data_IF_276934807947
#
_entry.id   IF_276934807947
#
_cell.length_a   1.000
_cell.length_b   1.000
_cell.length_c   1.000
_cell.angle_alpha   90.00
_cell.angle_beta   90.00
_cell.angle_gamma   90.00
#
_symmetry.space_group_name_H-M   'P 1'
#
loop_
_entity.id
_entity.type
_entity.pdbx_description
1 polymer ?
#
# COMPACT_ATOMS: atom_id res chain seq x y z
N UNK A 1 -19.32 -26.89 -11.85
CA UNK A 1 -18.89 -26.29 -11.08
C UNK A 1 -18.04 -25.18 -11.58
N UNK A 2 -18.85 -24.18 -11.14
CA UNK A 2 -18.43 -22.70 -12.06
C UNK A 2 -17.03 -22.29 -11.56
N UNK A 3 -15.97 -22.15 -12.45
CA UNK A 3 -14.40 -21.93 -12.04
C UNK A 3 -14.52 -20.72 -11.73
N UNK A 4 -14.59 -19.80 -10.18
CA UNK A 4 -14.01 -18.72 -10.11
C UNK A 4 -13.48 -17.63 -10.61
N UNK A 5 -13.30 -16.98 -10.97
CA UNK A 5 -12.10 -16.12 -11.87
C UNK A 5 -11.08 -16.31 -10.55
N UNK A 6 -9.78 -16.48 -11.32
CA UNK A 6 -8.90 -16.34 -10.47
C UNK A 6 -8.82 -15.05 -10.00
N UNK A 7 -8.77 -14.70 -8.92
CA UNK A 7 -8.95 -13.49 -7.96
C UNK A 7 -7.38 -12.97 -8.55
N UNK A 8 -6.90 -11.85 -9.33
CA UNK A 8 -5.66 -11.28 -9.37
C UNK A 8 -5.13 -10.69 -7.86
N UNK A 9 -4.61 -11.54 -7.66
CA UNK A 9 -3.99 -10.72 -5.91
C UNK A 9 -2.84 -9.50 -6.68
N UNK A 10 -2.98 -8.69 -6.13
CA UNK A 10 -1.51 -7.35 -5.87
C UNK A 10 -0.49 -7.80 -4.73
N UNK A 11 -1.40 -8.20 -3.44
CA UNK A 11 -0.21 -8.04 -2.57
C UNK A 11 -0.27 -9.28 -2.26
N UNK A 12 0.42 -9.71 -1.56
CA UNK A 12 0.92 -11.25 -0.89
C UNK A 12 1.52 -11.01 0.65
N UNK A 13 1.61 -12.14 0.97
CA UNK A 13 2.18 -11.66 2.52
C UNK A 13 3.16 -11.71 2.51
N UNK A 14 4.02 -11.19 3.48
CA UNK A 14 5.46 -11.20 3.42
C UNK A 14 6.10 -12.07 4.47
N UNK A 15 5.16 -12.79 5.37
CA UNK A 15 5.27 -14.03 6.38
C UNK A 15 4.53 -14.54 6.29
N UNK A 16 4.66 -16.14 6.72
CA UNK A 16 4.29 -17.08 7.17
C UNK A 16 2.77 -17.40 8.27
N UNK A 17 1.68 -18.03 7.57
CA UNK A 17 0.47 -18.22 8.47
C UNK A 17 1.21 -18.24 10.18
N UNK A 18 0.71 -17.53 11.13
CA UNK A 18 1.06 -17.92 12.32
C UNK A 18 2.44 -17.07 12.91
N UNK A 19 3.21 -16.21 12.07
CA UNK A 19 4.14 -14.83 12.33
C UNK A 19 3.00 -13.61 13.18
N UNK A 20 3.59 -13.06 13.76
CA UNK A 20 3.04 -11.82 15.02
C UNK A 20 3.20 -10.94 13.52
N UNK A 21 4.15 -10.69 12.37
CA UNK A 21 3.88 -9.64 11.45
C UNK A 21 3.17 -10.17 10.30
N UNK A 22 1.92 -9.00 10.27
CA UNK A 22 1.19 -9.16 9.18
C UNK A 22 1.57 -8.00 8.02
N UNK A 23 2.78 -8.41 7.35
CA UNK A 23 2.87 -7.27 6.50
C UNK A 23 2.59 -8.22 5.38
N UNK A 24 2.12 -7.03 4.19
CA UNK A 24 1.47 -7.28 3.02
C UNK A 24 2.50 -6.51 2.08
N UNK A 25 2.99 -7.29 0.59
CA UNK A 25 3.91 -6.88 -0.59
C UNK A 25 3.38 -6.63 -1.48
N UNK A 26 4.11 -5.70 -2.43
CA UNK A 26 3.63 -6.23 -3.97
C UNK A 26 3.89 -7.42 -5.03
N UNK A 27 3.24 -8.15 -5.41
CA UNK A 27 3.62 -8.86 -6.37
C UNK A 27 3.48 -8.75 -7.54
N UNK A 28 2.12 -7.72 -8.00
CA UNK A 28 2.37 -7.62 -10.06
C UNK A 28 2.49 -5.99 -9.88
N UNK A 29 2.36 -5.35 -10.90
CA UNK A 29 3.12 -3.84 -11.23
C UNK A 29 1.80 -3.12 -10.84
N UNK A 30 0.25 -3.68 -10.31
CA UNK A 30 -0.63 -2.79 -10.07
C UNK A 30 -0.56 -2.45 -8.54
N UNK A 31 0.03 -3.57 -7.77
CA UNK A 31 0.48 -3.56 -6.43
C UNK A 31 1.38 -2.31 -6.07
N UNK A 32 2.43 -2.31 -7.25
CA UNK A 32 3.48 -1.03 -7.54
C UNK A 32 2.65 0.50 -7.61
N UNK A 33 1.99 -0.04 -8.87
CA UNK A 33 0.93 1.48 -8.78
C UNK A 33 0.34 1.69 -7.79
N UNK A 34 0.12 1.11 -6.90
CA UNK A 34 -0.89 1.51 -5.63
C UNK A 34 0.14 2.14 -4.69
N UNK A 35 1.42 1.03 -4.44
CA UNK A 35 2.60 1.56 -3.59
C UNK A 35 3.47 3.07 -4.25
N UNK A 36 3.47 3.45 -5.18
CA UNK A 36 3.58 4.77 -5.78
C UNK A 36 2.79 5.70 -5.29
N UNK A 37 1.59 5.57 -5.50
CA UNK A 37 0.53 6.18 -5.52
C UNK A 37 0.89 6.99 -3.89
N UNK A 38 1.11 5.74 -2.85
CA UNK A 38 1.17 6.35 -1.37
C UNK A 38 2.28 7.10 -1.35
N UNK A 39 3.69 6.68 -2.00
CA UNK A 39 5.08 7.51 -2.10
C UNK A 39 4.82 8.61 -2.40
N UNK A 40 4.09 8.52 -3.64
CA UNK A 40 3.51 10.45 -4.08
C UNK A 40 2.64 11.02 -3.19
N UNK A 41 1.97 10.50 -2.61
CA UNK A 41 1.05 11.17 -1.54
C UNK A 41 1.90 11.56 -0.60
N UNK A 42 2.78 11.07 0.00
CA UNK A 42 3.44 11.55 1.13
C UNK A 42 4.39 12.92 0.67
N UNK A 43 5.16 12.45 -0.49
CA UNK A 43 5.82 13.66 -1.17
C UNK A 43 5.21 15.05 -1.75
N UNK A 44 3.48 14.82 -1.76
CA UNK A 44 3.01 15.98 -2.13
C UNK A 44 2.44 16.53 -0.72
N UNK A 45 2.54 15.71 0.06
CA UNK A 45 2.16 16.34 1.98
C UNK A 45 3.21 17.18 2.18
N UNK A 46 4.38 16.47 2.23
CA UNK A 46 5.31 17.31 3.00
C UNK A 46 5.93 17.86 1.75
N UNK A 47 6.00 17.85 0.62
CA UNK A 47 6.08 19.58 -0.04
C UNK A 47 5.11 20.49 0.23
N UNK A 48 3.58 19.95 1.01
CA UNK A 48 3.12 21.48 1.25
C UNK A 48 3.07 21.64 2.21
N UNK A 49 3.28 21.10 3.18
CA UNK A 49 4.23 21.57 4.81
C UNK A 49 4.88 22.02 4.62
N UNK A 50 6.34 22.06 4.17
CA UNK A 50 7.49 22.71 3.47
C UNK A 50 7.29 24.14 3.30
N UNK A 51 6.24 24.30 1.85
CA UNK A 51 5.62 25.57 1.46
C UNK A 51 5.11 26.31 2.50
N UNK A 52 4.08 25.45 3.52
CA UNK A 52 3.30 26.59 3.84
C UNK A 52 4.13 26.69 5.80
N UNK A 53 4.88 26.11 5.79
CA UNK A 53 6.07 26.12 6.81
C UNK A 53 7.12 27.24 6.58
N UNK A 54 7.48 27.96 5.47
CA UNK A 54 7.74 28.69 4.79
C UNK A 54 7.11 30.25 4.74
N UNK A 55 6.09 30.13 4.36
CA UNK A 55 5.08 31.45 4.47
C UNK A 55 4.74 31.79 6.20
N UNK A 56 5.48 31.05 7.33
CA UNK A 56 4.83 30.72 8.22
C UNK A 56 3.70 30.49 9.33
N UNK A 57 2.84 29.66 8.16
CA UNK A 57 1.38 29.55 8.14
C UNK A 57 1.33 27.65 8.76
N UNK A 58 2.60 27.39 9.68
CA UNK A 58 2.68 25.80 10.18
C UNK A 58 1.77 24.91 10.37
N UNK A 59 0.03 25.39 11.34
CA UNK A 59 -0.43 24.60 11.45
C UNK A 59 -1.93 24.92 9.95
N UNK A 60 -1.62 25.22 9.17
CA UNK A 60 -1.85 24.51 7.60
C UNK A 60 -0.64 24.04 6.67
N UNK A 61 0.16 24.00 6.65
CA UNK A 61 0.50 22.75 6.61
C UNK A 61 1.14 21.50 7.10
N UNK A 62 0.46 21.64 8.73
CA UNK A 62 0.21 20.35 9.55
C UNK A 62 -0.68 19.61 8.56
N UNK A 63 -1.98 20.43 9.36
CA UNK A 63 -3.24 20.24 8.46
C UNK A 63 -2.94 19.44 7.35
N UNK A 64 -2.44 20.06 6.38
CA UNK A 64 -2.36 19.47 4.70
C UNK A 64 -1.73 18.54 4.53
N UNK A 65 -0.43 18.09 5.54
CA UNK A 65 0.23 16.76 5.76
C UNK A 65 -0.27 15.50 6.21
N UNK A 66 -0.97 15.91 7.28
CA UNK A 66 -1.74 15.18 7.94
C UNK A 66 -2.89 14.36 7.43
N UNK A 67 -3.71 15.61 6.53
CA UNK A 67 -4.72 14.99 5.57
C UNK A 67 -4.39 13.67 4.58
N UNK A 68 -3.28 14.22 3.85
CA UNK A 68 -2.31 13.45 2.95
C UNK A 68 -2.19 12.41 2.84
N UNK A 69 -1.05 12.29 4.27
CA UNK A 69 -1.10 11.06 4.91
C UNK A 69 -1.48 10.14 5.18
N UNK A 70 -2.73 10.21 5.84
CA UNK A 70 -3.91 10.10 6.55
C UNK A 70 -4.86 9.45 5.06
N UNK A 71 -5.08 10.16 4.04
CA UNK A 71 -5.60 9.79 2.46
C UNK A 71 -4.85 8.40 2.21
N UNK A 72 -3.64 9.04 1.61
CA UNK A 72 -2.96 8.04 0.75
C UNK A 72 -2.69 6.63 1.70
N UNK A 73 -2.16 6.63 3.02
CA UNK A 73 -2.19 5.73 3.72
C UNK A 73 -3.31 4.97 4.41
N UNK A 74 -4.80 5.43 4.23
CA UNK A 74 -5.54 4.32 4.58
C UNK A 74 -6.23 3.96 3.43
N UNK A 75 -6.04 4.58 2.12
CA UNK A 75 -5.89 4.32 0.75
C UNK A 75 -5.09 2.88 0.07
N UNK A 76 -3.59 2.98 0.56
CA UNK A 76 -2.81 1.64 0.66
C UNK A 76 -3.43 0.61 1.07
N UNK A 77 -3.57 0.81 2.81
CA UNK A 77 -3.76 0.00 3.40
C UNK A 77 -5.18 -0.94 2.64
N UNK A 78 -6.17 -0.24 2.83
CA UNK A 78 -7.09 -0.91 2.42
C UNK A 78 -7.03 -1.64 0.69
N UNK A 79 -6.90 -1.46 -0.08
CA UNK A 79 -6.21 -1.84 -0.96
C UNK A 79 -5.15 -3.09 -0.81
N UNK A 80 -4.29 -2.93 -0.23
CA UNK A 80 -3.44 -4.15 0.25
C UNK A 80 -4.24 -5.55 0.74
N UNK A 81 -5.20 -5.08 1.80
CA UNK A 81 -5.75 -5.95 2.53
C UNK A 81 -7.15 -6.34 1.71
N UNK A 82 -7.47 -5.50 0.50
CA UNK A 82 -8.94 -6.22 0.00
C UNK A 82 -8.27 -6.71 -1.55
N UNK A 83 -7.17 -6.30 -1.88
CA UNK A 83 -6.19 -7.15 -2.78
C UNK A 83 -5.23 -8.03 -2.57
N UNK A 84 -5.25 -8.82 -1.63
CA UNK A 84 -4.21 -8.98 -1.10
C UNK A 84 -4.62 -10.77 -0.98
N UNK A 85 -3.68 -11.59 -1.46
CA UNK A 85 -3.49 -13.08 -0.62
C UNK A 85 -3.12 -12.71 0.54
N UNK A 86 -3.99 -13.69 1.75
CA UNK A 86 -3.93 -13.62 2.92
C UNK A 86 -2.78 -15.13 3.55
N UNK A 87 -3.19 -15.80 2.26
CA UNK A 87 -3.07 -17.18 2.65
C UNK A 87 -1.50 -17.63 1.82
N UNK A 88 -1.07 -17.21 0.68
CA UNK A 88 0.30 -17.18 0.34
C UNK A 88 1.06 -16.27 0.66
N UNK A 89 2.65 -16.68 0.53
CA UNK A 89 3.59 -15.69 0.45
C UNK A 89 4.37 -15.00 -0.58
N UNK A 90 4.68 -13.83 -0.37
CA UNK A 90 5.38 -13.73 -1.79
C UNK A 90 6.74 -14.39 -2.12
N UNK A 91 7.26 -15.64 -1.17
CA UNK A 91 8.28 -16.21 -1.58
C UNK A 91 7.25 -17.43 -2.75
N UNK A 92 5.89 -17.50 -2.24
CA UNK A 92 5.36 -18.52 -2.72
C UNK A 92 5.32 -18.28 -4.49
N UNK A 93 4.99 -16.87 -4.67
CA UNK A 93 4.94 -16.70 -5.83
C UNK A 93 6.41 -16.65 -6.44
N UNK A 94 7.04 -16.13 -6.17
CA UNK A 94 8.60 -15.90 -6.96
C UNK A 94 9.17 -17.51 -7.32
N UNK A 95 8.86 -18.36 -6.23
CA UNK A 95 8.85 -19.95 -6.79
C UNK A 95 8.57 -20.23 -7.28
N UNK A 96 6.98 -19.64 -8.13
CA UNK A 96 6.50 -19.99 -8.86
C UNK A 96 5.36 -21.42 -8.79
N UNK A 97 4.65 -21.15 -7.19
CA UNK A 97 3.93 -22.05 -6.84
C UNK A 97 2.91 -21.56 -6.81
N UNK A 98 2.50 -20.11 -6.83
CA UNK A 98 1.25 -19.35 -7.05
C UNK A 98 1.75 -18.46 -8.63
N UNK A 99 0.33 -18.43 -9.41
CA UNK A 99 0.40 -17.77 -10.28
C UNK A 99 -0.01 -16.31 -10.15
N UNK A 100 0.85 -15.21 -10.50
CA UNK A 100 0.18 -13.47 -10.06
C UNK A 100 -0.85 -13.36 -11.13
#
# INVERSE_FOLDING_TARGET
MIAKPQTEYWFARRFPIGNGRNGMAPINWKGWLVALGFVLGMIAGGGLFAWYALDGKLPQGIAAFVALAFASGVTFVGVSQKKGDHVHTVADYREGRVRV
#
